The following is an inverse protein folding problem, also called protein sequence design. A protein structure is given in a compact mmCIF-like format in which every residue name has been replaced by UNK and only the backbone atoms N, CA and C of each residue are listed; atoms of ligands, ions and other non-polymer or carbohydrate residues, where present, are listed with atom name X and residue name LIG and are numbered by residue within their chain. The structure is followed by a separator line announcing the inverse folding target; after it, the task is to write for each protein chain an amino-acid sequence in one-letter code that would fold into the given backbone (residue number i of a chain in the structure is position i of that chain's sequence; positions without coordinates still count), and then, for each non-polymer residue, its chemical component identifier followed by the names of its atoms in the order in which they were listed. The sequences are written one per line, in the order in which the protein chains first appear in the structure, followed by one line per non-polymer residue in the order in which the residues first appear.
data_IF_334402955765
#
_entry.id   IF_334402955765
#
_cell.length_a   1.000
_cell.length_b   1.000
_cell.length_c   1.000
_cell.angle_alpha   90.00
_cell.angle_beta   90.00
_cell.angle_gamma   90.00
#
_symmetry.space_group_name_H-M   'P 1'
#
loop_
_entity.id
_entity.type
_entity.pdbx_description
1 polymer ?
#
# COMPACT_ATOMS: atom_id res chain seq x y z
N UNK A 1 -8.08 26.27 40.06
CA UNK A 1 -8.31 25.06 39.51
C UNK A 1 -7.61 24.78 38.13
N UNK A 2 -6.75 23.66 38.35
CA UNK A 2 -5.35 23.63 37.72
C UNK A 2 -5.98 22.55 37.09
N UNK A 3 -7.00 22.31 36.92
CA UNK A 3 -7.61 20.77 35.98
C UNK A 3 -7.50 21.04 34.89
N UNK A 4 -6.65 21.41 34.00
CA UNK A 4 -6.82 21.67 32.54
C UNK A 4 -5.03 22.14 32.38
N UNK A 5 -5.10 21.37 31.18
CA UNK A 5 -3.10 21.99 30.61
C UNK A 5 -3.99 22.53 29.32
N UNK A 6 -3.17 23.85 28.88
CA UNK A 6 -3.05 24.84 27.52
C UNK A 6 -2.30 24.78 27.03
N UNK A 7 -2.16 24.49 25.48
CA UNK A 7 -0.77 24.19 25.16
C UNK A 7 -1.61 25.48 23.84
N UNK A 8 -0.44 26.42 23.15
CA UNK A 8 -0.74 27.01 22.31
C UNK A 8 0.09 26.94 21.10
N UNK A 9 -0.25 26.97 20.08
CA UNK A 9 0.77 26.67 19.05
C UNK A 9 0.41 27.85 17.32
N UNK A 10 0.64 28.03 16.68
CA UNK A 10 0.85 28.74 15.72
C UNK A 10 -0.56 28.86 15.27
N UNK A 11 -1.27 29.22 14.47
CA UNK A 11 -2.17 29.05 13.52
C UNK A 11 -2.19 28.33 12.24
N UNK A 12 -3.03 27.16 12.60
CA UNK A 12 -2.71 26.31 11.40
C UNK A 12 -3.38 26.83 10.07
N UNK A 13 -3.81 27.74 10.10
CA UNK A 13 -4.50 28.35 8.89
C UNK A 13 -3.88 30.11 9.04
N UNK A 14 -3.05 30.47 9.07
CA UNK A 14 -2.38 31.92 8.91
C UNK A 14 -3.21 32.95 8.01
N UNK A 15 -3.55 32.08 6.53
CA UNK A 15 -4.08 33.11 5.85
C UNK A 15 -5.12 32.09 5.07
N UNK A 16 -5.90 32.48 4.37
CA UNK A 16 -7.36 31.61 3.35
C UNK A 16 -6.15 30.79 2.58
N UNK A 17 -4.70 31.16 2.15
CA UNK A 17 -4.80 30.09 0.72
C UNK A 17 -3.16 29.41 1.21
N UNK A 18 -2.92 29.17 2.59
CA UNK A 18 -2.03 28.43 3.23
C UNK A 18 -2.09 28.22 4.69
N UNK A 19 -1.45 26.70 4.60
CA UNK A 19 -1.74 25.54 6.15
C UNK A 19 -0.32 25.66 6.57
N UNK A 20 -0.69 25.45 8.25
CA UNK A 20 0.52 25.46 8.75
C UNK A 20 0.34 24.68 9.69
N UNK A 21 -0.43 22.93 9.26
CA UNK A 21 -0.42 21.85 10.22
C UNK A 21 0.83 21.45 11.24
N UNK A 22 1.89 21.43 11.26
CA UNK A 22 3.19 21.16 11.74
C UNK A 22 2.92 21.24 13.24
N UNK A 23 2.94 22.32 13.15
CA UNK A 23 3.12 23.23 14.87
C UNK A 23 2.05 22.42 15.54
N UNK A 24 1.15 22.07 15.16
CA UNK A 24 -0.02 21.82 16.19
C UNK A 24 -0.30 20.15 15.64
N UNK A 25 0.44 19.38 15.02
CA UNK A 25 0.06 17.94 14.87
C UNK A 25 1.61 17.66 15.58
N UNK A 26 2.77 18.29 15.99
CA UNK A 26 3.85 18.06 16.36
C UNK A 26 3.35 18.21 18.36
N UNK A 27 2.66 19.41 18.61
CA UNK A 27 2.15 19.35 20.17
C UNK A 27 1.01 18.54 20.47
N UNK A 28 0.23 17.81 19.83
CA UNK A 28 -0.92 16.46 19.75
C UNK A 28 0.11 15.46 20.19
N UNK A 29 1.03 15.82 19.00
CA UNK A 29 1.94 13.98 19.53
C UNK A 29 2.55 14.59 20.81
N UNK A 30 3.28 15.37 21.26
CA UNK A 30 4.16 15.78 22.57
C UNK A 30 3.37 15.69 23.60
N UNK A 31 1.85 16.04 23.76
CA UNK A 31 0.88 15.97 24.55
C UNK A 31 0.26 14.37 24.65
N UNK A 32 0.03 13.50 23.98
CA UNK A 32 0.23 12.13 23.72
C UNK A 32 1.07 11.18 24.26
N UNK A 33 2.71 11.87 24.38
CA UNK A 33 3.45 11.49 24.93
C UNK A 33 3.34 11.60 26.06
N UNK A 34 3.26 12.49 26.89
CA UNK A 34 3.30 13.11 27.87
C UNK A 34 2.11 12.66 28.87
N UNK A 35 1.20 12.44 28.28
CA UNK A 35 0.01 12.24 28.96
C UNK A 35 -1.13 10.75 28.70
N UNK A 36 -0.43 10.31 27.81
CA UNK A 36 -0.92 8.78 27.79
C UNK A 36 0.29 7.70 27.75
N UNK A 37 1.35 8.02 26.87
CA UNK A 37 2.29 7.16 27.32
C UNK A 37 2.89 7.17 28.46
N UNK A 38 3.42 8.38 28.98
CA UNK A 38 4.15 8.53 30.40
C UNK A 38 3.58 7.67 31.13
N UNK A 39 1.94 7.11 30.95
CA UNK A 39 1.59 6.78 32.25
C UNK A 39 1.55 4.95 31.80
N UNK A 40 1.53 4.74 30.01
CA UNK A 40 1.92 3.13 29.87
C UNK A 40 2.96 2.50 31.31
N UNK A 41 3.13 1.25 31.67
CA UNK A 41 3.56 0.13 32.56
C UNK A 41 4.95 0.11 32.00
N UNK A 42 6.00 0.85 32.91
CA UNK A 42 7.64 0.27 32.42
C UNK A 42 7.92 1.46 31.27
N UNK A 43 7.22 2.37 31.03
CA UNK A 43 7.81 3.55 30.46
C UNK A 43 8.80 4.53 30.61
N UNK A 44 8.54 5.05 32.11
CA UNK A 44 9.85 5.70 32.46
C UNK A 44 11.03 5.07 32.81
N UNK A 45 10.81 3.65 32.89
CA UNK A 45 12.06 2.52 33.28
C UNK A 45 12.70 2.87 31.64
N UNK A 46 12.06 2.44 30.95
CA UNK A 46 12.25 2.89 29.11
C UNK A 46 13.31 3.94 28.69
N UNK A 47 12.33 5.23 29.24
CA UNK A 47 13.38 6.34 29.22
C UNK A 47 14.56 6.30 29.38
N UNK A 48 14.62 6.00 31.07
CA UNK A 48 16.05 6.01 31.74
C UNK A 48 17.27 4.87 30.96
N UNK A 49 16.63 4.20 30.35
CA UNK A 49 17.79 3.00 29.13
C UNK A 49 17.93 3.42 28.03
N UNK A 50 17.55 4.60 27.43
CA UNK A 50 17.63 5.09 26.12
C UNK A 50 17.91 6.23 26.25
N UNK A 51 19.49 6.75 25.52
CA UNK A 51 19.88 7.52 25.21
C UNK A 51 19.41 8.63 23.97
N UNK A 52 18.61 7.76 23.44
CA UNK A 52 17.68 9.19 22.55
C UNK A 52 15.98 8.82 22.83
N UNK A 53 15.67 9.91 22.60
CA UNK A 53 14.20 9.82 22.78
C UNK A 53 13.41 8.48 21.97
N UNK A 54 11.99 8.37 22.69
CA UNK A 54 11.33 7.18 22.60
C UNK A 54 10.58 7.47 21.16
N UNK A 55 10.28 6.93 20.14
CA UNK A 55 9.88 7.48 18.67
C UNK A 55 8.45 6.44 18.60
N UNK A 56 7.15 6.94 18.46
CA UNK A 56 6.40 6.24 17.48
C UNK A 56 6.86 5.15 16.23
N UNK A 57 6.20 4.07 16.37
CA UNK A 57 6.43 3.33 14.85
C UNK A 57 5.82 3.93 13.87
N UNK A 58 5.32 4.57 13.87
CA UNK A 58 4.93 5.49 12.58
C UNK A 58 5.29 6.66 12.46
N UNK A 59 6.01 7.10 13.52
CA UNK A 59 7.21 8.18 13.30
C UNK A 59 8.59 7.68 12.38
N UNK A 60 9.23 6.43 13.08
CA UNK A 60 9.79 6.15 12.38
C UNK A 60 9.90 5.42 10.94
N UNK A 61 8.73 4.91 10.83
CA UNK A 61 8.70 4.19 9.43
C UNK A 61 8.48 5.77 8.80
N UNK A 62 8.06 6.23 8.78
CA UNK A 62 7.63 8.01 8.20
C UNK A 62 8.89 8.80 7.32
N UNK A 63 9.77 8.48 8.38
CA UNK A 63 11.38 8.99 8.67
C UNK A 63 11.84 8.29 7.22
N UNK A 64 12.13 6.82 7.55
CA UNK A 64 12.85 6.45 6.86
C UNK A 64 12.27 5.83 4.86
N UNK A 65 10.63 6.09 4.83
CA UNK A 65 10.41 6.40 3.86
C UNK A 65 10.55 7.90 3.45
N UNK A 66 10.45 9.08 3.95
CA UNK A 66 10.59 10.42 3.36
C UNK A 66 12.42 10.12 3.12
N UNK A 67 13.26 9.55 3.81
CA UNK A 67 14.70 9.85 3.43
C UNK A 67 15.03 9.16 2.25
N UNK A 68 14.12 7.95 1.82
CA UNK A 68 14.43 7.41 0.91
C UNK A 68 14.03 8.09 -0.76
N UNK A 69 12.83 8.43 -0.79
CA UNK A 69 12.15 9.40 -1.49
C UNK A 69 13.18 10.71 -1.67
N UNK A 70 13.24 11.10 -0.78
CA UNK A 70 14.60 12.60 -0.86
C UNK A 70 15.80 12.32 -1.65
N UNK A 71 16.45 11.14 -0.95
CA UNK A 71 17.53 10.80 -1.78
C UNK A 71 17.62 10.36 -3.40
N UNK A 72 16.49 9.50 -3.67
CA UNK A 72 16.02 8.86 -4.68
C UNK A 72 15.49 10.01 -5.67
N UNK A 73 15.18 11.11 -5.36
CA UNK A 73 14.18 12.05 -5.65
C UNK A 73 12.55 11.22 -6.79
N UNK A 74 12.22 9.93 -5.77
CA UNK A 74 11.07 9.31 -6.31
C UNK A 74 9.90 9.91 -5.32
N UNK A 75 8.63 9.94 -6.04
CA UNK A 75 7.52 9.74 -5.62
C UNK A 75 7.17 8.01 -4.91
N UNK A 76 6.54 8.22 -3.30
CA UNK A 76 6.62 6.53 -2.54
C UNK A 76 5.60 6.61 -1.49
N UNK A 77 4.50 5.95 -1.61
CA UNK A 77 4.08 5.05 -0.57
C UNK A 77 4.74 4.23 -0.03
N UNK A 78 4.41 4.47 1.48
CA UNK A 78 4.41 2.98 2.67
C UNK A 78 3.15 2.74 3.35
N UNK A 79 3.03 1.37 3.35
CA UNK A 79 2.27 1.27 4.15
C UNK A 79 2.50 -0.34 5.27
N UNK A 80 2.21 0.49 6.93
CA UNK A 80 2.24 -0.83 7.86
C UNK A 80 1.16 -1.11 8.79
N UNK A 81 0.96 -2.02 8.00
CA UNK A 81 -0.66 -3.18 8.36
C UNK A 81 -0.62 -3.74 9.84
N UNK A 82 -0.68 -2.99 11.15
CA UNK A 82 -0.66 -3.99 12.25
C UNK A 82 -1.83 -4.71 13.38
N UNK A 83 -1.72 -5.48 14.05
CA UNK A 83 -3.12 -6.04 14.93
C UNK A 83 -3.76 -5.32 15.18
N UNK A 84 -3.74 -3.74 15.17
CA UNK A 84 -4.96 -2.97 15.62
C UNK A 84 -5.31 -1.80 14.32
N UNK A 85 -4.43 -1.00 14.07
CA UNK A 85 -4.02 -0.24 13.27
C UNK A 85 -3.35 -0.56 11.81
N UNK A 86 -3.82 0.04 10.71
CA UNK A 86 -2.91 0.80 9.08
C UNK A 86 -2.42 2.15 9.47
N UNK A 87 -1.07 1.91 9.23
CA UNK A 87 -0.58 3.47 8.73
C UNK A 87 -0.09 3.64 7.04
N UNK A 88 -0.45 4.60 6.68
CA UNK A 88 0.09 5.14 5.28
C UNK A 88 0.36 6.25 5.08
N UNK A 89 1.56 6.17 4.56
CA UNK A 89 2.68 7.27 4.40
C UNK A 89 2.29 7.49 2.99
N UNK A 90 2.81 8.45 2.62
CA UNK A 90 3.54 9.36 1.24
C UNK A 90 4.12 10.21 0.85
N UNK A 91 5.11 10.45 0.36
CA UNK A 91 5.69 11.49 -0.59
C UNK A 91 5.33 11.45 -1.80
N UNK A 92 4.45 12.77 -2.46
CA UNK A 92 4.91 12.98 -3.56
C UNK A 92 5.26 14.58 -3.25
N UNK A 93 5.91 14.99 -4.94
CA UNK A 93 6.70 16.04 -5.28
C UNK A 93 7.15 16.73 -3.79
N UNK A 94 7.54 15.97 -2.71
CA UNK A 94 8.66 16.49 -2.04
C UNK A 94 7.77 16.60 -1.04
N UNK A 95 6.10 16.36 -0.62
CA UNK A 95 5.53 16.53 0.67
C UNK A 95 4.98 15.02 0.96
N UNK A 96 5.28 15.43 2.54
CA UNK A 96 4.93 14.43 3.13
C UNK A 96 3.85 14.07 3.63
N UNK A 97 3.27 13.20 3.70
CA UNK A 97 1.64 12.75 4.53
C UNK A 97 1.97 11.77 5.13
N UNK A 98 1.21 11.57 6.44
CA UNK A 98 0.69 10.14 7.03
C UNK A 98 -0.51 10.39 7.54
N UNK A 99 -1.22 9.17 7.46
CA UNK A 99 -2.30 8.49 8.42
C UNK A 99 -2.24 7.05 8.80
N UNK A 100 -2.92 7.29 10.10
CA UNK A 100 -3.09 6.30 10.99
C UNK A 100 -5.00 5.79 10.79
N UNK A 101 -5.17 5.03 10.22
CA UNK A 101 -6.29 3.72 10.29
C UNK A 101 -6.52 3.10 11.15
N UNK A 102 -6.84 4.17 12.80
CA UNK A 102 -7.13 2.97 14.02
C UNK A 102 -8.11 2.10 13.87
N UNK A 103 -8.90 1.70 13.39
CA UNK A 103 -9.70 1.04 13.25
C UNK A 103 -9.66 -0.44 12.24
N UNK A 104 -8.42 -0.42 11.44
CA UNK A 104 -8.24 -1.36 10.10
C UNK A 104 -6.76 -1.84 10.82
N UNK A 105 -7.07 -3.04 11.34
CA UNK A 105 -5.59 -4.16 11.54
C UNK A 105 -6.43 -5.10 11.86
N UNK A 106 -5.49 -6.34 11.62
CA UNK A 106 -5.23 -7.72 11.26
C UNK A 106 -5.78 -8.55 11.93
N UNK A 107 -6.08 -8.06 13.65
CA UNK A 107 -5.64 -9.25 14.97
C UNK A 107 -7.06 -8.35 15.97
N UNK A 108 -6.78 -7.28 16.52
CA UNK A 108 -7.30 -6.69 17.24
C UNK A 108 -8.48 -5.91 16.58
N UNK A 109 -8.56 -5.13 15.64
CA UNK A 109 -9.49 -4.36 15.06
C UNK A 109 -10.25 -5.63 13.62
N UNK A 110 -9.59 -6.24 13.51
CA UNK A 110 -10.18 -7.11 12.59
C UNK A 110 -11.58 -7.37 12.11
N UNK A 111 -12.38 -7.44 13.28
CA UNK A 111 -13.72 -7.68 13.74
C UNK A 111 -14.09 -5.79 12.84
N UNK A 112 -13.53 -4.71 12.82
CA UNK A 112 -13.54 -3.50 12.67
C UNK A 112 -13.45 -3.35 11.39
N UNK A 113 -12.51 -3.81 10.54
CA UNK A 113 -11.97 -4.15 8.94
C UNK A 113 -13.37 -5.34 8.13
N UNK A 114 -13.83 -6.35 9.34
CA UNK A 114 -14.93 -6.96 8.39
C UNK A 114 -15.93 -5.64 8.69
N UNK A 115 -16.76 -5.25 9.76
CA UNK A 115 -17.86 -4.25 9.21
C UNK A 115 -17.87 -3.52 8.26
N UNK A 116 -16.23 -2.87 8.39
CA UNK A 116 -16.22 -1.40 7.56
C UNK A 116 -16.04 -2.50 5.86
N UNK A 117 -15.28 -3.15 5.80
CA UNK A 117 -15.61 -3.90 4.15
C UNK A 117 -16.98 -4.50 4.08
N UNK A 118 -17.41 -4.77 5.10
CA UNK A 118 -18.26 -6.15 4.88
C UNK A 118 -18.49 -7.71 4.18
N UNK A 119 -19.14 -8.75 4.60
CA UNK A 119 -18.56 -10.21 3.93
C UNK A 119 -18.22 -9.87 2.42
N UNK A 120 -19.28 -9.60 1.87
CA UNK A 120 -19.23 -9.90 0.32
C UNK A 120 -18.32 -9.14 -0.16
N UNK A 121 -17.40 -7.81 0.43
CA UNK A 121 -16.48 -7.18 -0.71
C UNK A 121 -15.40 -7.92 0.17
N UNK A 122 -14.87 -8.87 1.07
CA UNK A 122 -13.95 -9.34 1.69
C UNK A 122 -14.09 -10.95 0.84
N UNK A 123 -15.11 -11.62 0.79
CA UNK A 123 -15.50 -12.58 0.00
C UNK A 123 -14.99 -12.79 -1.79
N UNK A 124 -15.12 -11.64 -2.05
CA UNK A 124 -14.92 -11.25 -3.66
C UNK A 124 -13.47 -12.14 -3.93
N UNK A 125 -12.62 -11.62 -3.12
CA UNK A 125 -11.28 -11.80 -2.93
C UNK A 125 -10.67 -13.47 -2.80
N UNK A 126 -11.68 -14.41 -2.87
CA UNK A 126 -11.50 -15.76 -2.45
C UNK A 126 -12.46 -16.37 -3.48
N UNK A 127 -11.51 -17.60 -3.93
CA UNK A 127 -11.25 -18.73 -4.78
C UNK A 127 -11.94 -19.73 -4.57
N UNK A 128 -12.04 -20.23 -3.04
CA UNK A 128 -12.37 -21.28 -2.63
C UNK A 128 -13.28 -21.28 -2.02
N UNK A 129 -14.43 -22.16 -1.73
CA UNK A 129 -15.63 -22.04 -1.37
C UNK A 129 -15.50 -22.16 0.50
N UNK A 130 -16.39 -21.51 0.93
CA UNK A 130 -16.31 -20.70 2.16
C UNK A 130 -17.32 -20.42 2.99
N UNK A 131 -17.91 -21.25 3.91
CA UNK A 131 -19.09 -20.87 4.51
C UNK A 131 -18.78 -19.60 5.36
N UNK A 132 -19.93 -18.68 5.46
CA UNK A 132 -19.57 -17.12 5.54
C UNK A 132 -19.82 -16.99 7.32
N UNK A 133 -20.70 -17.89 8.02
CA UNK A 133 -20.92 -18.36 9.13
C UNK A 133 -20.10 -19.18 10.15
N UNK A 134 -18.97 -20.03 9.61
CA UNK A 134 -17.76 -20.04 9.85
C UNK A 134 -16.35 -18.96 9.89
N UNK A 135 -16.42 -18.31 9.22
CA UNK A 135 -15.55 -16.98 8.59
C UNK A 135 -16.33 -16.22 9.67
N UNK A 136 -16.90 -16.00 10.14
CA UNK A 136 -17.90 -15.14 10.71
C UNK A 136 -17.23 -15.14 12.42
N UNK A 137 -17.16 -16.29 13.13
CA UNK A 137 -16.81 -17.05 13.91
C UNK A 137 -15.21 -17.22 13.82
N UNK A 138 -14.82 -17.62 12.64
CA UNK A 138 -12.95 -17.42 12.72
C UNK A 138 -12.81 -15.96 13.50
N UNK A 139 -13.20 -14.81 12.43
CA UNK A 139 -12.87 -13.60 12.99
C UNK A 139 -13.23 -12.96 14.43
N UNK A 140 -14.29 -13.51 14.70
CA UNK A 140 -13.96 -13.12 16.31
C UNK A 140 -13.14 -13.99 17.02
N UNK A 141 -13.14 -15.49 17.00
CA UNK A 141 -12.01 -16.13 17.65
C UNK A 141 -10.58 -15.30 17.37
N UNK A 142 -10.53 -14.62 16.55
CA UNK A 142 -9.25 -14.20 16.50
C UNK A 142 -8.95 -12.75 17.13
N UNK A 143 -10.08 -12.27 17.18
CA UNK A 143 -9.92 -10.58 17.92
C UNK A 143 -10.00 -11.25 19.76
N UNK A 144 -10.56 -12.43 19.94
CA UNK A 144 -9.82 -12.51 21.57
C UNK A 144 -8.84 -13.54 21.78
N UNK A 145 -7.95 -13.56 20.48
CA UNK A 145 -7.09 -14.03 20.40
C UNK A 145 -6.15 -13.77 19.59
N UNK A 146 -5.44 -12.65 19.71
CA UNK A 146 -4.71 -11.56 18.62
C UNK A 146 -3.31 -12.14 18.08
N UNK A 147 -2.78 -13.15 18.73
CA UNK A 147 -1.79 -13.63 18.26
C UNK A 147 -1.90 -14.65 17.35
N UNK A 148 -3.06 -15.54 17.46
CA UNK A 148 -2.92 -16.62 16.39
C UNK A 148 -2.51 -16.43 14.70
N UNK A 149 -2.16 -17.23 14.60
CA UNK A 149 -1.68 -17.21 12.41
C UNK A 149 -2.19 -18.19 12.25
N UNK A 150 -3.16 -18.01 10.70
CA UNK A 150 -3.93 -19.27 9.59
C UNK A 150 -2.88 -20.63 10.06
N UNK A 151 -3.30 -21.43 10.36
CA UNK A 151 -2.46 -22.87 10.40
C UNK A 151 -3.32 -23.94 8.89
N UNK A 152 -4.71 -23.63 8.48
CA UNK A 152 -4.72 -24.19 7.11
C UNK A 152 -4.80 -22.60 5.79
N UNK A 153 -5.00 -23.70 4.94
CA UNK A 153 -4.68 -22.41 3.43
C UNK A 153 -5.85 -22.09 2.86
N UNK A 154 -7.45 -22.65 3.93
CA UNK A 154 -8.48 -21.32 3.62
C UNK A 154 -8.23 -20.87 5.04
N UNK A 155 -7.73 -20.75 5.76
CA UNK A 155 -7.47 -19.37 6.79
C UNK A 155 -6.60 -18.34 6.29
N UNK A 156 -5.49 -18.81 5.37
CA UNK A 156 -4.37 -18.09 5.00
C UNK A 156 -5.40 -17.12 3.74
N UNK A 157 -5.94 -17.73 2.95
CA UNK A 157 -6.71 -17.23 1.73
C UNK A 157 -7.59 -16.18 2.42
N UNK A 158 -8.25 -16.53 3.77
CA UNK A 158 -9.32 -15.55 4.24
C UNK A 158 -8.81 -14.25 4.81
N UNK A 159 -7.62 -14.76 5.40
CA UNK A 159 -7.21 -13.48 6.14
C UNK A 159 -6.37 -12.50 4.94
N UNK A 160 -5.71 -13.09 3.86
CA UNK A 160 -4.90 -12.38 2.90
C UNK A 160 -6.49 -11.60 2.11
N UNK A 161 -7.67 -12.14 2.31
CA UNK A 161 -8.55 -11.33 1.31
C UNK A 161 -9.33 -10.25 2.69
N UNK A 162 -8.72 -10.29 3.41
CA UNK A 162 -9.29 -9.14 4.49
C UNK A 162 -8.03 -8.31 4.69
N UNK A 163 -6.85 -8.82 4.88
CA UNK A 163 -5.59 -7.97 4.45
C UNK A 163 -5.86 -6.49 3.30
N UNK A 164 -6.27 -7.34 2.39
CA UNK A 164 -7.00 -6.41 0.99
C UNK A 164 -7.74 -5.47 1.11
N UNK A 165 -8.89 -5.77 1.75
CA UNK A 165 -9.99 -4.84 2.40
C UNK A 165 -9.35 -3.74 3.37
N UNK A 166 -8.25 -4.07 4.49
CA UNK A 166 -8.16 -3.41 5.37
C UNK A 166 -7.21 -2.42 4.50
N UNK A 167 -6.07 -2.64 3.80
CA UNK A 167 -5.02 -2.01 3.15
C UNK A 167 -6.13 -0.89 2.39
N UNK A 168 -7.14 -1.52 1.00
CA UNK A 168 -8.01 -0.70 0.07
C UNK A 168 -8.18 0.73 1.10
N UNK A 169 -9.60 0.24 2.43
CA UNK A 169 -9.42 1.30 3.07
C UNK A 169 -8.43 2.30 3.73
N UNK A 170 -7.92 1.80 4.03
CA UNK A 170 -6.67 2.83 4.85
C UNK A 170 -6.28 3.67 3.63
N UNK A 171 -6.12 3.22 2.43
CA UNK A 171 -5.43 4.06 1.70
C UNK A 171 -6.62 5.24 1.31
N UNK A 172 -7.47 5.10 0.71
CA UNK A 172 -8.30 5.41 0.76
C UNK A 172 -8.95 6.65 1.31
N UNK A 173 -8.97 6.29 2.72
CA UNK A 173 -8.90 7.05 3.59
C UNK A 173 -7.35 8.24 3.62
N UNK A 174 -6.75 7.74 3.42
CA UNK A 174 -5.72 8.77 3.38
C UNK A 174 -5.35 9.51 1.61
N UNK A 175 -5.88 8.70 1.34
CA UNK A 175 -6.13 10.12 -0.39
C UNK A 175 -7.37 11.13 0.17
N UNK A 176 -7.97 10.67 0.92
CA UNK A 176 -9.04 12.06 1.29
C UNK A 176 -8.31 13.01 2.23
N UNK A 177 -7.33 12.42 2.57
CA UNK A 177 -6.66 13.47 3.77
C UNK A 177 -5.78 14.15 3.06
N UNK A 178 -4.54 13.25 2.41
CA UNK A 178 -3.44 13.74 1.48
C UNK A 178 -4.02 14.95 0.47
N UNK A 179 -4.82 15.75 0.79
CA UNK A 179 -5.37 16.67 -0.16
C UNK A 179 -4.83 18.32 -0.09
N UNK A 180 -4.68 18.87 -1.35
CA UNK A 180 -4.45 20.32 -1.43
C UNK A 180 -5.27 20.90 -1.31
N UNK A 181 -4.68 22.46 -0.55
CA UNK A 181 -5.77 23.37 -0.23
C UNK A 181 -6.66 23.81 -0.38
N UNK A 182 -8.01 23.49 0.05
CA UNK A 182 -9.52 24.19 -0.16
C UNK A 182 -10.06 25.15 -0.30
N UNK A 183 -9.74 25.84 -1.20
CA UNK A 183 -10.36 27.11 -1.49
C UNK A 183 -9.62 28.41 -1.95
N UNK A 184 -8.43 27.77 -2.48
CA UNK A 184 -7.37 28.95 -3.07
C UNK A 184 -8.39 28.91 -4.42
N UNK A 185 -8.40 30.30 -5.07
CA UNK A 185 -8.54 30.56 -6.45
C UNK A 185 -7.24 30.05 -7.46
N UNK A 186 -7.62 29.21 -8.12
CA UNK A 186 -6.85 28.06 -9.44
C UNK A 186 -7.17 29.19 -9.84
N UNK A 187 -6.70 29.96 -10.80
CA UNK A 187 -6.77 29.95 -12.01
C UNK A 187 -7.21 28.98 -12.86
N UNK A 188 -9.02 29.38 -12.92
CA UNK A 188 -9.80 28.33 -13.50
C UNK A 188 -9.64 28.71 -15.03
N UNK A 189 -10.12 27.88 -16.08
CA UNK A 189 -9.79 27.76 -17.42
C UNK A 189 -11.32 27.29 -17.62
N UNK A 190 -11.99 28.24 -18.38
CA UNK A 190 -13.77 27.91 -18.44
C UNK A 190 -14.14 26.52 -18.61
N UNK A 191 -13.26 25.43 -18.96
CA UNK A 191 -12.92 24.17 -19.05
C UNK A 191 -13.52 23.17 -17.47
N UNK A 192 -12.90 23.92 -16.73
CA UNK A 192 -12.43 23.35 -15.09
C UNK A 192 -13.85 24.33 -14.37
N UNK A 193 -14.68 24.93 -15.05
CA UNK A 193 -15.87 24.64 -14.34
C UNK A 193 -17.06 23.64 -14.28
N UNK A 194 -16.49 22.58 -15.44
CA UNK A 194 -17.49 21.81 -15.52
C UNK A 194 -16.92 20.20 -14.52
N UNK A 195 -16.21 20.64 -14.21
CA UNK A 195 -15.46 19.41 -13.07
C UNK A 195 -15.83 20.09 -11.72
N UNK A 196 -16.72 20.25 -10.87
CA UNK A 196 -17.18 20.39 -9.88
C UNK A 196 -16.85 19.19 -8.70
N UNK A 197 -15.54 18.92 -8.81
CA UNK A 197 -15.30 18.25 -7.29
C UNK A 197 -15.11 19.21 -6.15
N UNK A 198 -16.30 18.86 -5.56
CA UNK A 198 -16.14 20.02 -4.35
C UNK A 198 -14.95 19.75 -2.66
N UNK A 199 -13.73 18.72 -3.53
CA UNK A 199 -13.08 18.45 -2.66
C UNK A 199 -11.51 18.66 -2.96
N UNK A 200 -10.53 19.09 -2.32
CA UNK A 200 -9.12 19.63 -3.05
C UNK A 200 -8.70 17.77 -3.40
N UNK A 201 -7.99 18.51 -4.90
CA UNK A 201 -7.17 16.57 -5.50
C UNK A 201 -6.49 16.53 -4.34
N UNK A 202 -6.75 14.71 -4.70
CA UNK A 202 -5.27 13.93 -3.79
C UNK A 202 -4.40 14.47 -4.21
N UNK A 203 -2.93 14.53 -3.72
CA UNK A 203 -1.78 14.95 -3.22
C UNK A 203 -1.42 13.47 -4.28
N UNK A 204 -1.95 12.33 -3.78
CA UNK A 204 -1.46 11.10 -3.89
C UNK A 204 -2.21 10.29 -5.34
N UNK A 205 -0.87 10.42 -6.17
CA UNK A 205 -1.39 10.47 -7.56
C UNK A 205 -0.86 8.82 -8.26
N UNK A 206 -1.20 7.64 -8.22
CA UNK A 206 -1.11 5.94 -8.63
C UNK A 206 -0.24 6.34 -9.70
N UNK A 207 -0.55 7.01 -11.10
CA UNK A 207 0.35 7.22 -11.90
C UNK A 207 1.71 7.66 -11.87
N UNK A 208 1.96 8.60 -10.79
CA UNK A 208 3.05 8.91 -10.57
C UNK A 208 4.33 8.46 -9.26
N UNK A 209 3.24 6.95 -9.16
CA UNK A 209 4.00 6.48 -8.07
C UNK A 209 5.24 5.03 -8.32
N UNK A 210 6.20 5.86 -8.13
CA UNK A 210 7.83 4.78 -8.30
C UNK A 210 8.16 3.76 -7.53
N UNK A 211 7.44 3.84 -6.09
CA UNK A 211 8.09 2.93 -5.45
C UNK A 211 6.60 2.26 -4.43
N UNK A 212 6.02 1.72 -3.79
CA UNK A 212 5.04 1.23 -3.11
C UNK A 212 5.98 0.33 -2.26
N UNK A 213 6.35 0.25 -1.01
CA UNK A 213 6.66 -0.33 0.25
C UNK A 213 5.50 -0.90 1.40
N UNK A 214 5.98 -2.40 1.36
CA UNK A 214 4.99 -2.97 2.15
C UNK A 214 5.93 -3.44 3.71
N UNK A 215 5.04 -3.09 4.98
CA UNK A 215 5.94 -3.44 6.30
C UNK A 215 4.27 -3.30 6.80
N UNK A 216 4.49 -4.45 8.23
CA UNK A 216 3.43 -4.84 9.28
C UNK A 216 3.02 -6.22 8.87
N UNK A 217 2.67 -7.27 9.98
CA UNK A 217 3.16 -8.37 10.14
C UNK A 217 2.41 -9.65 8.59
N UNK A 218 1.36 -9.02 8.30
CA UNK A 218 0.93 -9.75 6.81
C UNK A 218 1.74 -10.11 6.24
N UNK A 219 1.98 -8.84 5.89
CA UNK A 219 3.11 -8.46 4.67
C UNK A 219 4.24 -9.40 4.76
N UNK A 220 5.01 -8.99 4.95
CA UNK A 220 6.23 -9.80 5.13
C UNK A 220 6.40 -10.70 5.45
N UNK A 221 5.60 -11.44 6.58
CA UNK A 221 5.39 -13.15 6.56
C UNK A 221 4.40 -13.77 5.69
N UNK A 222 4.08 -13.31 4.78
CA UNK A 222 3.23 -13.88 3.80
C UNK A 222 4.21 -15.08 3.44
N UNK A 223 3.51 -16.50 3.32
CA UNK A 223 4.62 -17.40 2.86
C UNK A 223 4.98 -17.48 1.36
N UNK A 224 4.37 -16.60 1.06
CA UNK A 224 4.89 -16.42 -1.26
C UNK A 224 5.00 -15.09 -0.65
N UNK A 225 6.09 -14.39 -1.79
CA UNK A 225 6.58 -13.20 -2.17
C UNK A 225 4.99 -12.38 -3.18
N UNK A 226 5.29 -13.42 -3.82
CA UNK A 226 4.09 -13.24 -4.76
C UNK A 226 2.43 -12.92 -3.97
N UNK A 227 2.55 -13.64 -3.43
CA UNK A 227 0.90 -13.37 -2.18
C UNK A 227 0.68 -11.84 -1.89
N UNK A 228 2.17 -11.03 -0.94
CA UNK A 228 2.13 -9.96 -1.07
C UNK A 228 2.42 -9.04 -2.28
N UNK A 229 3.11 -9.09 -3.01
CA UNK A 229 2.54 -8.62 -3.99
C UNK A 229 1.45 -8.52 -4.92
N UNK A 230 0.26 -9.48 -4.91
CA UNK A 230 -0.90 -9.49 -4.81
C UNK A 230 -2.17 -8.62 -4.25
N UNK A 231 -1.20 -8.64 -2.64
CA UNK A 231 -1.88 -7.92 -1.87
C UNK A 231 -2.15 -6.35 -1.64
N UNK A 232 -0.29 -5.91 -2.36
CA UNK A 232 -0.20 -4.30 -3.12
C UNK A 232 -0.76 -3.97 -4.06
N UNK A 233 -1.10 -4.40 -5.13
CA UNK A 233 -1.59 -4.12 -6.44
C UNK A 233 -3.07 -4.15 -6.17
N UNK A 234 -4.23 -5.03 -5.90
CA UNK A 234 -4.96 -5.15 -5.40
C UNK A 234 -6.02 -4.35 -4.57
N UNK A 235 -4.98 -3.53 -3.81
CA UNK A 235 -5.04 -2.88 -2.52
C UNK A 235 -5.12 -1.53 -2.78
N UNK A 236 -4.12 -1.13 -3.83
CA UNK A 236 -3.24 0.10 -4.06
C UNK A 236 -3.48 0.58 -5.14
N UNK A 237 -3.94 -0.17 -6.19
CA UNK A 237 -4.27 -0.37 -7.24
C UNK A 237 -3.29 0.65 -8.63
N UNK A 238 -1.71 0.37 -8.49
CA UNK A 238 -0.82 1.39 -9.14
C UNK A 238 -1.13 1.21 -10.28
N UNK A 239 -0.52 2.35 -10.80
CA UNK A 239 -0.99 2.99 -12.66
C UNK A 239 0.59 3.03 -12.66
N UNK A 240 0.94 3.04 -14.39
CA UNK A 240 1.50 2.73 -15.31
C UNK A 240 2.95 2.32 -14.55
N UNK A 241 3.97 2.75 -14.24
CA UNK A 241 5.14 1.66 -13.59
C UNK A 241 5.64 1.78 -12.03
N UNK A 242 5.48 0.91 -11.38
CA UNK A 242 5.32 1.19 -9.97
C UNK A 242 6.17 -0.11 -9.41
N UNK A 243 7.93 0.45 -8.64
CA UNK A 243 8.30 -0.66 -8.07
C UNK A 243 7.54 -1.17 -6.46
N UNK A 244 7.56 -2.33 -6.80
CA UNK A 244 7.16 -3.35 -5.07
C UNK A 244 8.66 -3.70 -4.57
N UNK A 245 8.44 -3.22 -3.33
CA UNK A 245 9.00 -3.92 -1.69
C UNK A 245 8.44 -3.99 -1.14
N UNK A 246 9.17 -4.62 -0.03
CA UNK A 246 8.54 -5.10 1.27
C UNK A 246 9.44 -4.61 2.67
N UNK A 247 9.52 -4.82 3.72
CA UNK A 247 9.93 -4.99 5.25
C UNK A 247 10.66 -6.38 5.01
N UNK A 248 11.50 -6.97 5.27
CA UNK A 248 11.81 -8.36 5.30
C UNK A 248 11.36 -8.61 6.54
N UNK A 249 11.58 -7.62 7.44
CA UNK A 249 11.44 -8.02 9.41
C UNK A 249 11.37 -7.08 9.84
N UNK A 250 10.12 -6.34 9.42
CA UNK A 250 10.02 -4.76 10.06
C UNK A 250 11.31 -4.51 11.06
N UNK A 251 12.25 -4.11 10.21
CA UNK A 251 13.25 -3.52 10.62
C UNK A 251 13.07 -1.90 10.19
N UNK A 252 12.27 -1.32 9.01
CA UNK A 252 11.82 0.19 9.37
C UNK A 252 11.29 0.96 10.80
N UNK A 253 10.84 0.46 11.53
CA UNK A 253 11.21 0.71 12.58
C UNK A 253 12.18 1.50 13.36
N UNK A 254 12.53 0.17 13.37
CA UNK A 254 14.30 0.14 13.89
C UNK A 254 15.10 1.17 13.70
N UNK A 255 14.98 1.09 11.96
CA UNK A 255 15.90 2.04 10.96
C UNK A 255 15.25 3.63 11.35
N UNK A 256 14.69 3.93 11.24
CA UNK A 256 13.93 5.45 11.66
C UNK A 256 13.87 5.48 13.00
N UNK A 257 14.42 5.26 13.95
CA UNK A 257 15.13 5.75 14.90
C UNK A 257 16.97 5.99 15.03
N UNK A 258 17.24 4.83 14.20
CA UNK A 258 19.00 4.78 13.97
C UNK A 258 19.04 5.69 13.05
N UNK A 259 18.41 6.21 12.14
CA UNK A 259 18.66 7.43 10.78
C UNK A 259 18.85 8.93 11.89
N UNK A 260 18.29 8.91 13.64
CA UNK A 260 18.28 10.07 14.32
C UNK A 260 19.49 10.37 14.48
N UNK A 261 20.79 9.30 14.88
CA UNK A 261 21.72 9.14 15.04
C UNK A 261 23.06 8.72 13.89
N UNK A 262 22.43 8.06 13.22
CA UNK A 262 23.76 7.69 12.14
C UNK A 262 22.47 7.10 10.89
N UNK A 263 22.10 8.38 9.88
CA UNK A 263 21.67 8.62 9.06
C UNK A 263 21.87 7.70 7.91
N UNK A 264 23.64 7.88 7.51
CA UNK A 264 24.13 6.53 6.49
C UNK A 264 24.13 5.42 6.79
N UNK A 265 24.44 4.96 7.88
CA UNK A 265 24.46 3.41 8.23
C UNK A 265 22.88 3.05 8.35
N UNK A 266 21.94 3.92 8.86
CA UNK A 266 20.55 3.58 8.73
C UNK A 266 19.98 2.69 7.80
N UNK A 267 20.46 3.98 6.34
CA UNK A 267 20.16 3.77 5.00
C UNK A 267 20.89 2.72 4.24
N UNK A 268 21.73 2.78 4.88
CA UNK A 268 22.81 1.29 4.05
C UNK A 268 22.23 0.18 4.47
N UNK A 269 21.84 -0.29 5.36
CA UNK A 269 21.49 -1.37 6.14
C UNK A 269 20.21 -1.31 5.69
N UNK A 270 19.46 -0.72 5.30
CA UNK A 270 17.68 -0.67 5.08
C UNK A 270 17.89 -0.93 3.37
N UNK A 271 18.60 -0.40 2.58
CA UNK A 271 18.93 -0.29 1.08
C UNK A 271 19.28 -1.75 0.96
N UNK A 272 20.30 -2.71 1.72
CA UNK A 272 21.40 -3.65 1.59
C UNK A 272 20.62 -4.89 1.79
N UNK A 273 19.88 -4.62 3.44
CA UNK A 273 19.61 -5.79 4.39
C UNK A 273 18.18 -6.12 4.46
N UNK A 274 17.21 -4.93 4.67
CA UNK A 274 15.94 -4.73 5.19
C UNK A 274 14.84 -4.78 3.87
N UNK A 275 15.49 -3.97 3.23
CA UNK A 275 14.40 -4.19 1.49
C UNK A 275 14.35 -4.92 0.74
N UNK A 276 13.18 -5.85 0.66
CA UNK A 276 13.16 -7.01 -0.66
C UNK A 276 12.54 -5.95 -1.56
N UNK A 277 12.86 -6.22 -2.56
CA UNK A 277 12.20 -5.78 -3.75
C UNK A 277 11.47 -7.03 -4.50
N UNK A 278 9.93 -6.91 -4.54
CA UNK A 278 9.40 -7.51 -5.07
C UNK A 278 9.79 -7.90 -6.73
N UNK A 279 9.72 -6.27 -7.06
CA UNK A 279 9.70 -6.55 -8.60
C UNK A 279 9.17 -5.06 -9.32
N UNK A 280 8.35 -4.80 -10.37
CA UNK A 280 7.93 -3.89 -11.39
C UNK A 280 6.60 -4.23 -11.58
N UNK A 281 5.34 -3.46 -11.29
CA UNK A 281 3.76 -3.79 -11.70
C UNK A 281 3.90 -2.62 -12.46
N UNK A 282 3.59 -3.34 -13.81
CA UNK A 282 2.88 -2.48 -15.07
C UNK A 282 1.57 -2.65 -14.93
N UNK A 283 0.70 -1.53 -14.81
CA UNK A 283 -0.64 -1.59 -15.28
C UNK A 283 -1.18 -0.09 -15.75
N UNK A 284 -2.32 -0.50 -16.47
CA UNK A 284 -2.62 0.93 -16.98
C UNK A 284 -4.17 1.75 -16.18
N UNK A 285 -4.23 2.63 -16.42
CA UNK A 285 -4.90 3.83 -16.06
C UNK A 285 -6.28 3.47 -16.58
N UNK A 286 -7.50 3.71 -16.11
CA UNK A 286 -9.25 3.79 -16.61
C UNK A 286 -9.35 1.87 -16.68
N UNK A 287 -10.17 2.01 -17.78
CA UNK A 287 -11.29 0.79 -17.93
C UNK A 287 -11.37 -0.01 -19.13
N UNK A 288 -10.74 -1.05 -19.09
CA UNK A 288 -10.19 -2.03 -20.02
C UNK A 288 -11.97 -2.21 -20.63
N UNK A 289 -11.62 -2.35 -22.04
CA UNK A 289 -13.14 -3.44 -22.77
C UNK A 289 -13.30 -4.86 -22.63
N UNK A 290 -13.72 -5.64 -21.93
CA UNK A 290 -13.57 -6.90 -21.88
C UNK A 290 -13.63 -7.61 -23.29
N UNK A 291 -12.59 -8.72 -23.23
CA UNK A 291 -12.00 -9.49 -24.66
C UNK A 291 -11.37 -8.17 -25.64
N UNK A 292 -10.68 -7.39 -25.32
CA UNK A 292 -9.59 -6.77 -26.06
C UNK A 292 -8.74 -6.92 -25.34
N UNK A 293 -7.38 -6.65 -26.15
CA UNK A 293 -6.19 -6.25 -25.87
C UNK A 293 -6.41 -4.62 -24.98
N UNK A 294 -5.74 -5.45 -23.65
CA UNK A 294 -5.13 -3.55 -22.73
C UNK A 294 -4.61 -3.38 -22.86
N UNK A 295 -3.43 -3.85 -22.99
CA UNK A 295 -1.89 -3.41 -23.78
C UNK A 295 -1.11 -4.35 -24.89
N UNK A 296 -0.44 -3.72 -25.61
CA UNK A 296 1.00 -4.51 -25.94
C UNK A 296 2.47 -4.61 -25.21
N UNK A 297 2.95 -5.49 -24.83
CA UNK A 297 4.31 -4.89 -24.13
C UNK A 297 5.62 -5.88 -25.10
N UNK A 298 6.62 -5.33 -25.18
CA UNK A 298 7.91 -5.72 -25.47
C UNK A 298 8.52 -5.22 -24.35
N UNK A 299 9.28 -6.38 -24.09
CA UNK A 299 10.49 -6.37 -23.08
C UNK A 299 11.65 -6.84 -23.86
N UNK A 300 13.34 -6.17 -23.69
CA UNK A 300 14.74 -6.33 -24.03
C UNK A 300 15.45 -6.26 -22.62
N UNK A 301 16.64 -6.57 -23.47
CA UNK A 301 17.44 -6.50 -21.81
C UNK A 301 18.27 -7.83 -21.64
N UNK A 302 18.19 -8.01 -20.08
CA UNK A 302 18.51 -9.77 -19.36
C UNK A 302 17.73 -10.76 -19.72
N UNK A 303 16.17 -10.05 -20.42
CA UNK A 303 15.22 -11.14 -20.73
C UNK A 303 14.72 -10.76 -21.86
N UNK A 304 14.04 -11.45 -22.75
CA UNK A 304 13.23 -10.70 -24.45
C UNK A 304 12.19 -11.76 -23.79
N UNK A 305 11.05 -10.68 -24.19
CA UNK A 305 9.47 -11.03 -24.10
C UNK A 305 8.51 -10.21 -25.10
N UNK A 306 7.28 -10.37 -25.48
CA UNK A 306 6.56 -9.86 -26.23
C UNK A 306 5.66 -10.74 -26.20
N UNK A 307 4.62 -9.92 -26.57
CA UNK A 307 3.20 -10.06 -26.42
C UNK A 307 1.68 -9.15 -26.22
N UNK A 308 0.87 -10.12 -25.77
CA UNK A 308 -0.46 -8.36 -25.27
C UNK A 308 -1.15 -9.41 -24.41
N UNK A 309 -1.57 -8.14 -23.36
CA UNK A 309 -2.42 -8.27 -22.37
C UNK A 309 -3.96 -7.89 -23.14
N UNK A 310 -4.39 -8.90 -22.53
CA UNK A 310 -6.25 -8.85 -22.39
C UNK A 310 -6.96 -8.41 -21.24
N UNK A 311 -8.15 -7.55 -21.30
CA UNK A 311 -8.93 -7.08 -20.44
C UNK A 311 -9.02 -7.65 -19.15
N UNK A 312 -8.38 -7.51 -17.98
CA UNK A 312 -8.88 -8.26 -16.95
C UNK A 312 -7.61 -9.42 -16.52
N UNK A 313 -6.24 -9.62 -17.73
CA UNK A 313 -5.51 -10.49 -17.17
C UNK A 313 -4.23 -10.20 -16.39
N UNK A 314 -3.79 -11.25 -15.42
CA UNK A 314 -2.57 -10.76 -15.22
C UNK A 314 -1.04 -11.63 -15.45
N UNK A 315 -0.34 -11.69 -15.95
CA UNK A 315 1.01 -12.03 -16.03
C UNK A 315 2.19 -11.94 -15.19
N UNK A 316 2.84 -12.79 -15.11
CA UNK A 316 4.02 -12.69 -14.38
C UNK A 316 5.18 -13.07 -15.25
N UNK A 317 6.09 -12.10 -15.42
CA UNK A 317 7.24 -12.57 -16.04
C UNK A 317 8.89 -12.43 -15.01
N UNK A 318 9.61 -13.63 -14.90
CA UNK A 318 10.03 -13.46 -13.99
C UNK A 318 11.56 -12.64 -14.55
N UNK A 319 12.09 -12.13 -13.56
CA UNK A 319 13.18 -11.36 -13.44
C UNK A 319 13.71 -11.13 -12.15
N UNK A 320 15.09 -11.53 -12.29
CA UNK A 320 15.79 -12.01 -10.98
C UNK A 320 16.15 -10.39 -10.27
N UNK A 321 16.81 -10.10 -9.03
CA UNK A 321 16.69 -8.99 -8.42
C UNK A 321 17.78 -7.85 -9.02
N UNK A 322 18.84 -8.70 -9.76
CA UNK A 322 19.86 -7.94 -10.03
C UNK A 322 19.97 -8.11 -11.56
N UNK A 323 18.81 -8.22 -12.31
CA UNK A 323 18.60 -7.90 -13.60
C UNK A 323 17.76 -6.64 -13.88
N UNK A 324 17.84 -6.13 -14.77
CA UNK A 324 16.94 -4.86 -15.41
C UNK A 324 16.75 -5.06 -17.01
N UNK A 325 15.60 -4.92 -16.94
CA UNK A 325 15.01 -4.90 -18.66
C UNK A 325 14.31 -3.46 -18.97
N UNK A 326 14.19 -3.06 -20.60
CA UNK A 326 13.49 -2.26 -20.88
C UNK A 326 12.41 -2.60 -21.52
N UNK A 327 11.15 -1.84 -21.12
CA UNK A 327 10.10 -2.00 -21.20
C UNK A 327 9.11 -1.21 -21.97
N UNK A 328 8.37 -1.69 -23.14
CA UNK A 328 7.84 -0.67 -23.93
C UNK A 328 6.29 -1.43 -23.58
N UNK A 329 5.28 -0.25 -23.23
CA UNK A 329 3.88 -0.72 -23.27
C UNK A 329 2.95 0.33 -24.23
N UNK A 330 2.34 0.05 -25.17
CA UNK A 330 1.49 0.11 -26.02
C UNK A 330 0.09 0.05 -25.68
N UNK A 331 -0.71 1.00 -24.76
CA UNK A 331 -1.81 0.88 -24.54
C UNK A 331 -3.29 0.83 -25.62
N UNK A 332 -4.12 0.40 -25.06
CA UNK A 332 -5.73 0.53 -25.85
C UNK A 332 -5.64 2.02 -25.94
N UNK A 333 -6.26 2.68 -27.12
CA UNK A 333 -6.37 4.27 -27.22
C UNK A 333 -7.37 4.85 -26.14
N UNK A 334 -8.40 4.35 -24.85
CA UNK A 334 -8.52 5.12 -23.84
C UNK A 334 -7.90 4.59 -22.44
N UNK A 335 -6.76 3.66 -22.66
CA UNK A 335 -5.84 3.46 -21.40
C UNK A 335 -4.93 4.18 -21.64
N UNK A 336 -4.02 4.67 -20.22
CA UNK A 336 -2.90 5.42 -20.28
C UNK A 336 -2.04 4.36 -19.76
N UNK A 337 -0.86 4.33 -20.02
CA UNK A 337 0.46 3.75 -19.21
C UNK A 337 1.66 4.79 -18.54
N UNK A 338 1.44 6.45 -18.76
CA UNK A 338 1.99 7.69 -18.04
C UNK A 338 2.74 8.08 -18.99
N UNK A 339 2.36 8.04 -20.30
CA UNK A 339 2.29 9.41 -21.47
C UNK A 339 1.14 9.70 -22.49
N UNK A 340 0.13 9.36 -21.37
CA UNK A 340 -1.15 9.97 -22.46
C UNK A 340 -2.11 8.49 -22.90
N UNK A 341 -3.37 8.79 -23.16
CA UNK A 341 -4.37 7.74 -23.75
C UNK A 341 -3.75 7.40 -24.64
N UNK A 342 -3.71 5.69 -25.03
CA UNK A 342 -2.81 5.49 -26.49
C UNK A 342 -1.85 5.60 -26.82
N UNK A 343 -0.64 6.23 -25.70
CA UNK A 343 0.25 6.58 -26.07
C UNK A 343 1.47 5.57 -25.66
N UNK A 344 2.42 4.87 -26.48
CA UNK A 344 3.30 3.99 -26.00
C UNK A 344 4.53 4.86 -25.21
N UNK A 345 4.95 4.21 -24.30
CA UNK A 345 5.99 4.41 -22.91
C UNK A 345 7.06 3.65 -22.96
N UNK A 346 8.06 3.72 -22.91
CA UNK A 346 8.78 2.69 -22.36
C UNK A 346 9.92 3.16 -21.48
N UNK A 347 10.35 1.91 -20.41
CA UNK A 347 10.90 2.15 -18.79
C UNK A 347 12.39 1.37 -18.79
N UNK A 348 13.03 1.83 -17.95
CA UNK A 348 13.86 0.46 -17.29
C UNK A 348 12.93 0.40 -16.11
N UNK A 349 13.59 -0.81 -16.16
CA UNK A 349 12.39 -1.82 -14.89
C UNK A 349 13.48 -2.60 -14.14
N UNK A 350 13.46 -3.00 -13.00
CA UNK A 350 14.42 -3.38 -12.17
C UNK A 350 13.35 -4.93 -11.83
N UNK A 351 13.97 -6.14 -12.02
CA UNK A 351 13.19 -7.34 -11.48
C UNK A 351 13.35 -7.14 -9.62
N UNK A 352 13.05 -8.40 -9.41
CA UNK A 352 12.95 -8.79 -7.64
C UNK A 352 12.65 -9.97 -7.57
N UNK A 353 12.71 -10.53 -6.17
CA UNK A 353 12.14 -11.63 -6.01
C UNK A 353 10.89 -12.41 -6.57
N UNK A 354 9.85 -11.73 -6.83
CA UNK A 354 8.42 -11.73 -7.69
C UNK A 354 8.73 -11.66 -9.62
N UNK A 355 9.11 -10.27 -9.97
CA UNK A 355 9.99 -9.95 -10.99
C UNK A 355 8.84 -8.92 -11.71
N UNK A 356 8.57 -8.88 -12.85
CA UNK A 356 7.88 -8.08 -13.66
C UNK A 356 6.12 -8.66 -13.38
N UNK A 357 5.20 -7.90 -12.78
CA UNK A 357 3.95 -8.16 -13.14
C UNK A 357 3.09 -7.13 -14.05
N UNK A 358 2.20 -7.77 -15.14
CA UNK A 358 1.86 -7.15 -16.16
C UNK A 358 0.08 -7.00 -15.65
N UNK A 359 -0.04 -6.06 -15.70
CA UNK A 359 -1.56 -5.83 -15.05
C UNK A 359 -3.03 -5.47 -15.48
N UNK A 360 -3.30 -6.21 -16.78
CA UNK A 360 -4.52 -5.46 -17.65
C UNK A 360 -5.69 -5.41 -16.97
N UNK A 361 -5.99 -5.59 -15.97
CA UNK A 361 -6.80 -5.02 -15.06
C UNK A 361 -7.59 -3.62 -15.15
N UNK A 362 -8.52 -2.99 -15.06
CA UNK A 362 -8.88 -1.91 -14.22
C UNK A 362 -8.77 -1.10 -13.11
N UNK A 363 -8.68 0.14 -13.62
CA UNK A 363 -8.52 0.98 -12.64
C UNK A 363 -10.16 1.91 -12.56
N UNK A 364 -10.55 1.79 -11.98
CA UNK A 364 -11.01 1.14 -10.49
C UNK A 364 -11.05 -0.20 -10.62
N UNK A 365 -10.23 -1.17 -9.98
CA UNK A 365 -10.26 -2.71 -9.80
C UNK A 365 -11.69 -2.62 -9.52
N UNK A 366 -12.80 -3.42 -10.20
CA UNK A 366 -14.19 -4.11 -9.93
C UNK A 366 -14.05 -5.57 -9.95
N UNK A 367 -13.87 -5.75 -8.57
CA UNK A 367 -13.90 -7.59 -8.24
C UNK A 367 -15.93 -7.55 -7.68
N UNK A 368 -16.26 -8.46 -8.42
CA UNK A 368 -17.73 -9.22 -7.45
C UNK A 368 -18.67 -8.03 -8.31
N UNK A 369 -19.69 -7.96 -8.51
CA UNK A 369 -20.57 -7.85 -8.80
C UNK A 369 -21.01 -8.38 -9.76
N UNK A 370 -22.40 -7.90 -10.54
CA UNK A 370 -23.00 -8.35 -12.11
C UNK A 370 -21.91 -7.67 -12.85
N UNK A 371 -21.46 -6.62 -12.90
CA UNK A 371 -20.61 -5.96 -14.28
C UNK A 371 -18.77 -5.72 -13.90
N UNK A 372 -18.36 -6.49 -12.37
CA UNK A 372 -16.85 -7.13 -12.28
C UNK A 372 -16.46 -8.21 -12.47
N UNK A 373 -15.31 -8.64 -11.99
CA UNK A 373 -14.83 -9.53 -12.13
C UNK A 373 -15.17 -10.22 -11.33
N UNK A 374 -15.11 -11.91 -11.81
CA UNK A 374 -16.33 -13.50 -11.14
C UNK A 374 -15.24 -14.10 -10.46
N UNK A 375 -15.66 -14.80 -9.60
CA UNK A 375 -14.62 -15.73 -8.59
C UNK A 375 -13.79 -16.23 -10.11
N UNK A 376 -13.93 -16.76 -10.74
CA UNK A 376 -13.43 -17.66 -11.97
C UNK A 376 -11.89 -16.31 -12.67
N UNK A 377 -12.28 -15.27 -12.53
CA UNK A 377 -11.45 -14.50 -13.19
C UNK A 377 -10.04 -14.32 -11.52
N UNK A 378 -10.63 -14.88 -10.40
CA UNK A 378 -9.94 -14.54 -9.22
C UNK A 378 -8.89 -15.47 -9.44
N UNK A 379 -9.36 -16.78 -9.30
CA UNK A 379 -9.34 -18.36 -9.67
C UNK A 379 -7.79 -18.21 -10.57
N UNK A 380 -7.80 -17.74 -11.75
CA UNK A 380 -7.04 -17.25 -12.49
C UNK A 380 -5.73 -16.24 -12.42
N UNK A 381 -6.05 -15.47 -11.75
CA UNK A 381 -5.03 -14.41 -11.24
C UNK A 381 -4.45 -14.92 -9.76
N UNK A 382 -5.19 -16.01 -9.19
CA UNK A 382 -3.86 -17.41 -8.51
C UNK A 382 -3.33 -17.63 -8.84
N UNK A 383 -3.89 -18.79 -10.33
CA UNK A 383 -3.10 -19.58 -10.79
C UNK A 383 -1.85 -18.50 -11.69
N UNK A 384 -2.01 -17.39 -12.85
CA UNK A 384 -1.48 -16.72 -12.90
C UNK A 384 0.36 -15.95 -12.64
N UNK A 385 -0.49 -16.03 -11.11
CA UNK A 385 0.90 -15.61 -10.04
C UNK A 385 1.41 -16.45 -9.20
N UNK A 386 1.20 -17.60 -9.77
CA UNK A 386 1.31 -19.05 -8.66
C UNK A 386 1.39 -18.30 -6.91
N UNK A 387 0.16 -17.89 -6.36
CA UNK A 387 0.09 -17.38 -5.08
C UNK A 387 -0.29 -18.38 -4.06
N UNK A 388 -0.73 -19.58 -4.30
CA UNK A 388 -0.41 -20.65 -3.44
C UNK A 388 -0.63 -22.22 -4.48
N UNK A 389 -0.40 -23.20 -3.06
CA UNK A 389 0.42 -24.48 -3.94
C UNK A 389 -1.44 -25.03 -4.84
N UNK A 390 -1.07 -26.05 -6.35
CA UNK A 390 -1.81 -25.99 -6.89
C UNK A 390 -2.34 -27.36 -6.19
N UNK A 391 -3.13 -27.80 -5.02
CA UNK A 391 -4.42 -28.47 -4.79
C UNK A 391 -3.62 -29.94 -5.82
N UNK A 392 -3.81 -29.85 -6.97
CA UNK A 392 -4.00 -31.31 -7.92
C UNK A 392 -2.46 -31.63 -7.34
N UNK A 393 -1.26 -31.51 -6.88
CA UNK A 393 -0.50 -32.10 -6.46
C UNK A 393 -0.13 -32.56 -4.74
N UNK A 394 -0.91 -32.27 -4.10
CA UNK A 394 -1.32 -32.39 -2.69
C UNK A 394 -2.10 -33.86 -2.40
N UNK A 395 -3.46 -34.04 -3.32
CA UNK A 395 -3.86 -35.64 -2.85
C UNK A 395 -2.79 -36.78 -3.56
N UNK A 396 -1.70 -36.96 -4.08
CA UNK A 396 -0.99 -38.04 -4.05
C UNK A 396 -0.05 -37.93 -3.09
N UNK A 397 0.10 -38.09 -2.16
CA UNK A 397 1.55 -38.31 -1.56
C UNK A 397 0.62 -38.81 0.16
#
# INVERSE_FOLDING_TARGET
DDSVELSQVENVRPILDRENLGPARDMIHDLFLEHVMAHAPGYDKLIAWTDAPIMPTPGAVGNILKTIAEKSGINAVGVDIGGATTDVFSVFDGEFNRTVSANLGMSYSISNVCAEATMPNILRWVHVDMDERELRNRVKNKMIRPTTIPQSLEALIFEQAVSREALRLAYLQHKEFATTLKGVQQQRTVGDLFTQDSGGNSIVDNMKLDLLVASGGVLPHAPRMEQTAAMLIDAFEPEGFTRLAKDSIFMMPHLGVLAQVHPQAALEVFERDCLIYLGTCIATAGKPVPNKVAFEYRITGDITAQGEILAGELKRIPLAADQEARVSITPHRKLDAGNGKGQSVEKTVHGGTVGIILDGRGRPLLVGGETGYSRQDVSQWVEALNLYENESLVSSK
#
